data_IF_701075824447
#
_entry.id   IF_701075824447
#
_cell.length_a   1.000
_cell.length_b   1.000
_cell.length_c   1.000
_cell.angle_alpha   90.00
_cell.angle_beta   90.00
_cell.angle_gamma   90.00
#
_symmetry.space_group_name_H-M   'P 1'
#
loop_
_entity.id
_entity.type
_entity.pdbx_description
1 polymer ?
#
# COMPACT_ATOMS: atom_id res chain seq x y z
N UNK A 1 -0.36 -2.16 20.71
CA UNK A 1 -0.38 -3.82 20.76
C UNK A 1 0.51 -3.72 20.20
N UNK A 2 1.24 -4.68 20.07
CA UNK A 2 2.54 -5.14 19.12
C UNK A 2 1.95 -6.57 18.53
N UNK A 3 1.68 -6.08 17.58
CA UNK A 3 0.71 -7.19 16.29
C UNK A 3 2.08 -7.80 15.71
N UNK A 4 2.20 -9.21 16.77
CA UNK A 4 3.45 -10.38 16.53
C UNK A 4 2.49 -11.35 14.92
N UNK A 5 2.96 -10.62 13.91
CA UNK A 5 2.21 -11.88 12.95
C UNK A 5 3.14 -12.96 13.06
N UNK A 6 2.68 -13.89 13.14
CA UNK A 6 2.89 -15.65 12.98
C UNK A 6 2.52 -15.91 11.33
N UNK A 7 2.98 -17.01 11.11
CA UNK A 7 2.46 -17.85 10.01
C UNK A 7 1.92 -19.36 10.41
N UNK A 8 0.69 -19.40 9.76
CA UNK A 8 0.09 -20.88 10.47
C UNK A 8 0.69 -21.47 11.31
N UNK A 9 1.96 -22.19 10.68
CA UNK A 9 2.28 -23.11 11.41
C UNK A 9 2.97 -22.60 12.49
N UNK A 10 3.41 -21.60 12.57
CA UNK A 10 3.65 -20.73 14.17
C UNK A 10 2.94 -20.66 15.66
N UNK A 11 1.82 -20.69 14.78
CA UNK A 11 0.47 -20.08 15.16
C UNK A 11 0.55 -21.63 16.13
N UNK A 12 0.03 -22.87 14.70
CA UNK A 12 0.11 -24.53 15.66
C UNK A 12 1.10 -24.62 16.13
N UNK A 13 2.47 -24.28 16.23
CA UNK A 13 3.17 -24.94 16.97
C UNK A 13 3.17 -24.25 18.51
N UNK A 14 2.55 -23.24 18.50
CA UNK A 14 2.18 -22.39 19.76
C UNK A 14 0.64 -22.88 20.06
N UNK A 15 0.92 -23.97 19.49
CA UNK A 15 -0.83 -24.85 20.86
C UNK A 15 -2.22 -24.41 19.76
N UNK A 16 -2.60 -23.56 18.96
CA UNK A 16 -3.76 -22.61 18.53
C UNK A 16 -4.24 -23.91 17.99
N UNK A 17 -4.95 -23.96 17.78
CA UNK A 17 -6.41 -25.12 16.78
C UNK A 17 -5.73 -24.64 15.27
N UNK A 18 -6.45 -25.61 14.27
CA UNK A 18 -6.37 -24.96 12.98
C UNK A 18 -7.19 -24.09 12.64
N UNK A 19 -8.88 -24.04 13.22
CA UNK A 19 -9.81 -22.96 13.02
C UNK A 19 -8.72 -21.72 13.43
N UNK A 20 -8.62 -21.81 15.06
CA UNK A 20 -7.80 -20.30 15.33
C UNK A 20 -6.46 -19.47 14.66
N UNK A 21 -5.68 -20.63 13.89
CA UNK A 21 -4.75 -20.19 13.26
C UNK A 21 -5.07 -19.56 12.20
N UNK A 22 -5.84 -20.12 11.19
CA UNK A 22 -6.76 -19.70 10.32
C UNK A 22 -7.46 -18.36 10.58
N UNK A 23 -7.90 -18.28 10.95
CA UNK A 23 -8.69 -16.92 12.13
C UNK A 23 -7.76 -15.73 12.04
N UNK A 24 -6.50 -16.23 13.14
CA UNK A 24 -5.19 -15.12 13.29
C UNK A 24 -4.66 -15.00 11.99
N UNK A 25 -4.50 -15.53 10.99
CA UNK A 25 -4.08 -15.21 9.72
C UNK A 25 -4.72 -14.74 9.13
N UNK A 26 -5.65 -14.68 8.60
CA UNK A 26 -7.86 -13.83 8.39
C UNK A 26 -7.03 -12.23 8.41
N UNK A 27 -7.24 -12.53 10.21
CA UNK A 27 -7.01 -10.70 10.51
C UNK A 27 -5.85 -10.15 10.20
N UNK A 28 -4.62 -11.09 10.58
CA UNK A 28 -3.56 -10.63 9.94
C UNK A 28 -2.97 -9.93 8.70
N UNK A 29 -3.77 -10.68 7.50
CA UNK A 29 -3.92 -10.18 6.35
C UNK A 29 -5.00 -8.87 6.38
N UNK A 30 -6.29 -8.97 7.08
CA UNK A 30 -6.98 -7.79 6.62
C UNK A 30 -6.10 -6.73 7.30
N UNK A 31 -5.74 -6.76 8.57
CA UNK A 31 -4.73 -5.64 9.11
C UNK A 31 -3.55 -5.28 8.16
N UNK A 32 -2.98 -6.06 7.41
CA UNK A 32 -2.00 -5.78 6.38
C UNK A 32 -2.22 -5.04 5.13
N UNK A 33 -3.79 -5.18 4.98
CA UNK A 33 -4.67 -4.66 3.78
C UNK A 33 -4.71 -2.96 4.47
N UNK A 34 -4.93 -2.84 5.84
CA UNK A 34 -5.34 -1.77 6.55
C UNK A 34 -4.16 -0.62 6.67
N UNK A 35 -3.28 -1.41 6.57
CA UNK A 35 -1.93 -0.50 6.75
C UNK A 35 -1.31 -0.57 5.13
N UNK A 36 -1.44 -1.09 4.21
CA UNK A 36 -1.26 -0.45 2.93
C UNK A 36 -2.19 0.65 3.10
N UNK A 37 -3.51 0.79 2.72
CA UNK A 37 -4.11 1.74 2.11
C UNK A 37 -3.64 3.16 3.21
N UNK A 38 -4.02 2.86 4.51
CA UNK A 38 -2.97 3.73 5.73
C UNK A 38 -1.71 4.72 5.12
N UNK A 39 -0.75 3.75 4.64
CA UNK A 39 0.51 3.97 3.54
C UNK A 39 0.24 5.20 2.77
N UNK A 40 -1.05 4.51 1.85
CA UNK A 40 -1.26 5.45 0.67
C UNK A 40 -1.78 6.77 1.37
N UNK A 41 -3.06 6.72 2.01
CA UNK A 41 -3.50 8.00 2.90
C UNK A 41 -2.73 8.63 3.16
N UNK A 42 -2.14 8.70 4.04
CA UNK A 42 -1.06 9.24 5.39
C UNK A 42 -0.14 10.18 3.91
N UNK A 43 0.80 9.75 3.40
CA UNK A 43 1.24 9.90 2.38
C UNK A 43 0.95 10.99 1.73
N UNK A 44 -0.54 10.23 1.22
CA UNK A 44 -0.97 11.65 0.14
C UNK A 44 -1.02 13.17 1.11
N UNK A 45 -1.62 12.77 2.38
CA UNK A 45 -1.87 14.16 3.05
C UNK A 45 -0.84 14.60 3.82
N UNK A 46 0.14 14.37 3.60
CA UNK A 46 1.76 14.43 3.52
C UNK A 46 2.43 15.85 2.29
N UNK A 47 1.68 15.64 1.56
CA UNK A 47 2.28 16.24 0.21
C UNK A 47 1.59 17.67 0.82
N UNK A 48 2.83 18.41 0.14
CA UNK A 48 2.54 20.11 0.43
C UNK A 48 1.06 20.45 -0.75
N UNK A 49 1.40 19.95 -1.87
CA UNK A 49 0.07 20.16 -3.34
C UNK A 49 -1.52 19.19 -3.03
N UNK A 50 -1.46 18.75 -1.94
CA UNK A 50 -2.77 17.71 -1.52
C UNK A 50 -3.52 18.42 -1.08
N UNK A 51 -3.81 19.69 -0.66
CA UNK A 51 -4.82 21.17 -0.38
C UNK A 51 -5.46 20.95 -1.73
N UNK A 52 -4.96 21.33 -3.33
CA UNK A 52 -5.68 21.31 -4.14
C UNK A 52 -6.51 20.10 -4.81
N UNK A 53 -5.81 19.22 -4.27
CA UNK A 53 -6.21 17.45 -4.66
C UNK A 53 -6.24 16.90 -3.34
N UNK A 54 -7.31 17.04 -2.68
CA UNK A 54 -7.50 16.23 -1.37
C UNK A 54 -7.48 14.85 -1.30
N UNK A 55 -7.45 13.90 -0.19
CA UNK A 55 -7.76 12.52 -0.47
C UNK A 55 -8.73 12.68 -0.48
N UNK A 56 -9.69 11.87 -0.82
CA UNK A 56 -11.50 11.29 -0.72
C UNK A 56 -11.81 10.49 0.54
N UNK A 57 -10.74 9.64 0.40
CA UNK A 57 -11.62 8.25 1.08
C UNK A 57 -9.97 7.15 1.17
N UNK A 58 -10.06 6.50 2.24
CA UNK A 58 -10.21 5.24 2.44
C UNK A 58 -10.37 4.67 2.57
N UNK A 59 -10.65 3.06 1.92
CA UNK A 59 -11.71 2.36 2.30
C UNK A 59 -10.64 0.66 2.20
N UNK A 60 -11.42 -0.52 2.92
CA UNK A 60 -10.57 -1.63 3.13
C UNK A 60 -11.87 -2.25 3.18
N UNK A 61 -11.75 -2.99 2.58
CA UNK A 61 -13.34 -4.91 1.94
C UNK A 61 -13.15 -5.95 2.85
N UNK A 62 -13.97 -6.75 3.42
CA UNK A 62 -14.19 -7.63 3.74
C UNK A 62 -13.76 -8.61 2.66
N UNK A 63 -13.67 -10.19 3.55
CA UNK A 63 -13.20 -10.73 2.62
C UNK A 63 -14.28 -11.88 2.75
N UNK A 64 -15.40 -11.88 3.02
CA UNK A 64 -16.62 -12.71 2.86
C UNK A 64 -17.40 -11.96 1.78
N UNK A 65 -17.08 -10.70 1.70
CA UNK A 65 -17.67 -10.37 0.29
C UNK A 65 -17.88 -11.11 -1.22
N UNK A 66 -19.32 -11.70 -1.38
CA UNK A 66 -18.90 -12.79 -2.79
C UNK A 66 -18.39 -11.98 -3.89
N UNK A 67 -17.94 -10.44 -3.63
CA UNK A 67 -16.71 -10.28 -4.85
C UNK A 67 -15.36 -10.68 -4.27
N UNK A 68 -15.26 -12.00 -4.70
CA UNK A 68 -13.94 -12.89 -4.29
C UNK A 68 -12.78 -12.10 -5.24
N UNK A 69 -13.29 -10.86 -6.47
CA UNK A 69 -12.17 -10.18 -7.04
C UNK A 69 -11.62 -9.05 -6.62
N UNK A 70 -12.38 -8.85 -5.29
CA UNK A 70 -11.50 -7.37 -4.51
C UNK A 70 -11.04 -7.26 -3.34
N UNK A 71 -10.05 -8.47 -3.68
CA UNK A 71 -9.36 -8.66 -2.19
C UNK A 71 -8.03 -7.11 -1.87
N UNK A 72 -8.22 -6.07 -1.46
CA UNK A 72 -7.94 -4.65 -1.02
C UNK A 72 -8.74 -3.88 -0.23
N UNK A 73 -7.80 -2.89 -0.36
CA UNK A 73 -8.61 -1.44 0.11
C UNK A 73 -8.73 -0.48 -1.46
N UNK A 74 -8.72 0.70 -1.61
CA UNK A 74 -8.64 1.78 -2.43
C UNK A 74 -8.32 3.30 -1.20
N UNK A 75 -7.40 3.64 -1.90
CA UNK A 75 -6.90 5.28 -1.14
C UNK A 75 -7.30 5.84 -3.12
N UNK A 76 -8.82 6.78 -2.50
CA UNK A 76 -9.06 7.65 -3.82
C UNK A 76 -8.55 9.34 -3.41
N UNK A 77 -7.85 9.26 -5.01
CA UNK A 77 -7.55 10.80 -4.76
C UNK A 77 -6.15 11.08 -6.04
N UNK A 78 -6.15 12.16 -6.06
CA UNK A 78 -5.05 12.23 -7.34
C UNK A 78 -3.44 11.40 -6.82
N UNK A 79 -3.34 10.69 -8.16
CA UNK A 79 -2.13 9.92 -7.92
C UNK A 79 -0.94 10.46 -7.90
N UNK A 80 -0.30 10.66 -7.01
CA UNK A 80 1.18 10.77 -6.92
C UNK A 80 2.57 9.67 -6.47
N UNK A 81 3.31 9.32 -7.18
CA UNK A 81 4.00 8.59 -7.44
C UNK A 81 4.34 7.70 -6.35
N UNK A 82 4.95 8.83 -5.35
CA UNK A 82 5.45 8.17 -3.73
C UNK A 82 4.56 8.40 -2.92
N UNK A 83 2.72 8.36 -3.22
CA UNK A 83 2.13 7.92 -2.42
C UNK A 83 1.76 6.73 -2.92
N UNK A 84 2.03 6.49 -4.00
CA UNK A 84 1.36 4.80 -5.07
C UNK A 84 2.01 3.99 -4.28
N UNK A 85 3.46 4.41 -4.17
CA UNK A 85 4.31 3.22 -3.56
C UNK A 85 4.22 2.79 -1.67
N UNK A 86 3.73 4.14 -1.38
CA UNK A 86 3.63 4.25 0.28
C UNK A 86 2.94 3.12 0.87
N UNK A 87 1.81 2.83 0.26
CA UNK A 87 0.94 1.34 0.61
C UNK A 87 1.81 0.39 0.43
N UNK A 88 2.58 -0.43 -0.21
CA UNK A 88 3.52 -1.23 -0.67
C UNK A 88 5.04 -1.07 0.53
N UNK A 89 5.36 0.42 0.40
CA UNK A 89 6.54 0.56 1.63
C UNK A 89 5.78 0.16 2.89
N UNK A 90 4.70 1.02 3.72
CA UNK A 90 3.69 0.31 4.85
C UNK A 90 3.81 -0.74 5.04
N UNK A 91 3.45 -1.54 4.62
CA UNK A 91 3.12 -2.78 4.26
C UNK A 91 3.87 -3.92 4.60
N UNK A 92 5.39 -3.59 3.82
CA UNK A 92 6.60 -4.05 4.15
C UNK A 92 7.01 -3.94 5.06
N UNK A 93 7.16 -2.70 5.87
CA UNK A 93 7.67 -2.40 7.32
C UNK A 93 6.88 -2.39 8.57
N UNK A 94 5.29 -2.35 8.65
CA UNK A 94 4.89 -2.48 9.89
C UNK A 94 3.40 -3.06 9.60
N UNK A 95 3.40 -3.89 8.39
CA UNK A 95 2.12 -4.93 7.83
C UNK A 95 2.31 -6.18 8.64
N UNK A 96 3.62 -6.35 7.97
CA UNK A 96 3.78 -7.75 8.80
C UNK A 96 4.94 -8.16 9.58
N UNK A 97 5.22 -6.86 10.76
CA UNK A 97 5.81 -6.83 12.10
C UNK A 97 7.38 -6.44 11.72
N UNK A 98 8.07 -6.95 12.86
CA UNK A 98 9.49 -6.80 13.20
C UNK A 98 10.32 -8.36 12.58
N UNK A 99 9.50 -8.51 11.79
CA UNK A 99 10.32 -9.65 10.82
C UNK A 99 11.60 -9.92 10.75
N UNK A 100 12.61 -10.09 11.56
CA UNK A 100 13.88 -10.18 11.13
C UNK A 100 14.65 -11.78 10.66
N UNK A 101 15.17 -11.84 9.44
CA UNK A 101 15.45 -13.08 9.00
C UNK A 101 15.07 -13.57 7.41
N UNK A 102 15.39 -15.02 7.02
CA UNK A 102 15.34 -15.33 5.89
C UNK A 102 13.91 -15.49 5.02
N UNK A 103 13.03 -16.13 5.67
CA UNK A 103 11.44 -15.94 5.33
C UNK A 103 10.86 -15.09 5.33
N UNK A 104 11.36 -13.89 5.90
CA UNK A 104 10.64 -12.52 5.64
C UNK A 104 11.51 -11.89 3.96
N UNK A 105 12.33 -11.77 3.64
CA UNK A 105 13.46 -11.58 2.82
C UNK A 105 12.74 -13.08 1.78
N UNK A 106 12.04 -14.12 1.64
CA UNK A 106 11.42 -14.32 0.76
C UNK A 106 10.14 -14.31 0.41
N UNK A 107 9.19 -13.44 1.56
CA UNK A 107 8.23 -13.26 1.51
C UNK A 107 8.15 -11.76 0.72
N UNK A 108 9.14 -10.34 0.78
CA UNK A 108 8.94 -9.75 0.73
C UNK A 108 9.58 -9.53 -0.78
N UNK A 109 10.13 -10.91 -0.98
CA UNK A 109 10.65 -11.03 -3.09
C UNK A 109 9.64 -11.20 -3.43
N UNK A 110 8.67 -11.87 -2.96
CA UNK A 110 7.74 -12.81 -3.40
C UNK A 110 6.58 -11.85 -4.21
N UNK A 111 6.01 -10.85 -2.97
CA UNK A 111 5.79 -10.12 -2.71
C UNK A 111 6.12 -8.81 -4.03
N UNK A 112 7.04 -8.57 -3.85
CA UNK A 112 8.22 -7.34 -5.46
C UNK A 112 7.69 -8.48 -6.82
N UNK A 113 7.71 -9.15 -6.69
CA UNK A 113 7.67 -10.21 -7.83
C UNK A 113 6.08 -10.39 -8.23
N UNK A 114 4.84 -10.34 -7.00
CA UNK A 114 3.48 -10.15 -7.45
C UNK A 114 3.29 -8.80 -7.83
N UNK A 115 3.56 -7.45 -7.46
CA UNK A 115 3.71 -6.19 -7.82
C UNK A 115 4.34 -6.14 -9.50
N UNK A 116 5.19 -6.56 -9.67
CA UNK A 116 5.88 -6.50 -11.01
C UNK A 116 5.28 -7.17 -11.88
N UNK A 117 4.55 -7.90 -11.34
CA UNK A 117 3.73 -9.24 -13.03
C UNK A 117 2.42 -8.40 -12.92
N UNK A 118 1.92 -7.40 -12.79
CA UNK A 118 1.23 -6.57 -13.43
C UNK A 118 -0.16 -6.08 -13.09
N UNK A 119 -0.18 -6.29 -11.50
CA UNK A 119 -1.21 -5.97 -10.43
C UNK A 119 -1.22 -4.98 -9.81
N UNK A 120 -1.99 -3.74 -9.52
CA UNK A 120 -1.76 -3.42 -8.29
C UNK A 120 -1.22 -1.81 -8.54
N UNK A 121 -0.87 -1.60 -7.25
CA UNK A 121 -0.05 0.03 -7.39
C UNK A 121 0.99 0.18 -8.40
N UNK A 122 1.98 -1.05 -9.19
CA UNK A 122 3.04 -1.22 -9.54
C UNK A 122 2.24 -0.99 -11.24
N UNK A 123 1.08 -1.04 -11.77
CA UNK A 123 0.57 -1.05 -12.47
C UNK A 123 0.33 0.43 -13.13
N UNK A 124 -0.49 1.03 -12.01
CA UNK A 124 -0.70 2.31 -11.94
C UNK A 124 0.88 3.29 -12.12
N UNK A 125 2.05 3.21 -12.06
CA UNK A 125 3.02 3.71 -12.43
C UNK A 125 3.49 3.32 -14.13
N UNK A 126 3.33 1.97 -14.42
CA UNK A 126 3.32 1.64 -15.74
C UNK A 126 2.39 2.92 -16.74
N UNK A 127 0.97 2.72 -16.00
CA UNK A 127 0.40 3.37 -16.84
C UNK A 127 0.77 4.78 -16.97
N UNK A 128 1.49 5.51 -15.93
CA UNK A 128 1.23 7.22 -15.69
C UNK A 128 2.60 7.20 -16.86
N UNK A 129 3.98 5.86 -16.78
CA UNK A 129 4.97 6.24 -17.61
C UNK A 129 4.96 6.01 -18.99
N UNK A 130 3.78 5.04 -19.10
CA UNK A 130 3.31 5.03 -20.59
C UNK A 130 2.52 6.34 -21.36
N UNK A 131 2.08 6.85 -19.97
CA UNK A 131 0.98 8.58 -20.76
C UNK A 131 1.73 9.30 -20.95
N UNK A 132 3.39 9.25 -20.15
CA UNK A 132 4.20 10.31 -20.11
C UNK A 132 4.89 10.22 -21.31
N UNK A 133 5.11 9.28 -21.85
CA UNK A 133 6.11 8.80 -22.96
C UNK A 133 5.15 9.54 -24.18
N UNK A 134 4.15 9.01 -24.75
CA UNK A 134 2.93 9.15 -25.14
C UNK A 134 2.53 10.88 -25.35
N UNK A 135 2.36 11.51 -24.62
CA UNK A 135 2.46 12.67 -24.58
C UNK A 135 3.34 13.79 -24.97
N UNK A 136 4.74 12.78 -24.78
CA UNK A 136 6.31 13.92 -25.07
C UNK A 136 6.13 13.39 -26.57
N UNK A 137 5.72 12.43 -27.32
CA UNK A 137 6.37 12.22 -28.81
C UNK A 137 5.43 12.05 -29.78
N UNK A 138 4.06 12.56 -28.85
CA UNK A 138 2.80 12.51 -30.30
C UNK A 138 2.25 13.89 -30.29
N UNK A 139 2.53 14.39 -31.39
CA UNK A 139 2.01 15.70 -31.79
C UNK A 139 0.35 16.10 -32.44
N UNK A 140 -0.16 14.20 -32.43
CA UNK A 140 -1.24 14.66 -32.61
C UNK A 140 -2.42 13.49 -31.67
N UNK A 141 -3.19 14.09 -31.10
CA UNK A 141 -4.35 13.29 -29.86
C UNK A 141 -5.05 12.67 -30.83
N UNK A 142 -4.36 11.35 -30.66
CA UNK A 142 -5.39 9.97 -30.82
C UNK A 142 -5.71 9.85 -29.14
N UNK A 143 -7.09 9.41 -29.12
CA UNK A 143 -7.80 9.13 -28.04
C UNK A 143 -7.72 7.95 -27.65
N UNK A 144 -6.45 6.97 -28.72
CA UNK A 144 -6.01 5.60 -28.25
C UNK A 144 -5.89 5.57 -27.14
N UNK A 145 -5.69 4.40 -26.19
CA UNK A 145 -4.59 4.49 -24.71
C UNK A 145 -3.56 3.88 -25.10
N UNK A 146 -2.46 4.74 -24.89
CA UNK A 146 -1.01 4.68 -25.12
C UNK A 146 -1.18 2.80 -24.41
N UNK A 147 -0.32 2.20 -25.26
CA UNK A 147 0.10 1.11 -25.81
C UNK A 147 1.05 0.54 -24.63
N UNK A 148 1.14 -0.01 -23.38
CA UNK A 148 2.28 0.13 -22.18
C UNK A 148 3.31 -0.85 -23.23
N UNK A 149 4.53 0.17 -23.44
CA UNK A 149 5.96 -0.70 -23.79
C UNK A 149 7.00 -1.24 -22.94
N UNK A 150 8.02 -2.15 -23.11
CA UNK A 150 8.89 -3.00 -21.95
C UNK A 150 9.59 -1.44 -21.44
N UNK A 151 9.82 -0.16 -22.06
CA UNK A 151 10.69 0.58 -21.46
C UNK A 151 9.70 1.55 -20.53
N UNK A 152 8.71 1.88 -20.75
CA UNK A 152 7.12 2.27 -19.75
C UNK A 152 7.58 0.84 -18.14
N UNK A 153 7.97 -0.22 -18.38
CA UNK A 153 8.08 -0.98 -17.05
C UNK A 153 8.81 -0.65 -16.37
N UNK A 154 10.18 -0.53 -17.38
CA UNK A 154 11.78 0.03 -17.02
C UNK A 154 11.59 1.32 -16.26
N UNK A 155 10.98 1.96 -16.53
CA UNK A 155 10.67 3.51 -16.39
C UNK A 155 9.83 3.47 -14.79
N UNK A 156 9.05 2.76 -15.07
CA UNK A 156 8.30 2.78 -13.51
C UNK A 156 8.87 2.21 -12.39
N UNK A 157 9.48 0.52 -12.46
CA UNK A 157 10.70 0.15 -11.62
C UNK A 157 11.93 1.43 -11.34
N UNK A 158 12.12 2.27 -11.94
CA UNK A 158 13.14 3.42 -12.07
C UNK A 158 12.52 4.41 -10.40
N UNK A 159 11.04 4.89 -10.89
CA UNK A 159 10.41 5.55 -9.88
C UNK A 159 9.92 4.85 -8.80
N UNK A 160 9.31 3.31 -8.74
CA UNK A 160 9.10 2.63 -7.63
C UNK A 160 10.48 2.58 -6.90
N UNK A 161 11.60 2.05 -7.68
CA UNK A 161 12.65 1.94 -6.55
C UNK A 161 13.02 3.61 -5.90
N UNK A 162 13.24 4.61 -6.79
CA UNK A 162 13.65 5.99 -5.88
C UNK A 162 12.50 6.26 -5.08
N UNK A 163 11.16 5.58 -5.14
CA UNK A 163 10.44 6.36 -3.77
C UNK A 163 10.31 5.53 -2.78
N UNK A 164 10.88 4.27 -2.88
CA UNK A 164 11.14 3.29 -2.05
C UNK A 164 12.33 3.58 -0.80
N UNK A 165 12.97 4.20 -1.97
CA UNK A 165 13.97 4.83 -1.16
C UNK A 165 14.05 5.95 -0.22
N UNK A 166 13.21 7.19 -0.64
CA UNK A 166 12.65 8.18 -0.11
C UNK A 166 11.75 7.53 0.82
N UNK A 167 11.09 6.86 0.76
CA UNK A 167 10.44 6.30 1.91
C UNK A 167 10.80 6.12 2.79
N UNK A 168 11.72 5.14 2.65
CA UNK A 168 12.93 4.62 3.87
C UNK A 168 13.59 5.80 4.26
N UNK A 169 14.29 6.64 4.20
CA UNK A 169 14.86 7.39 4.18
C UNK A 169 13.73 8.89 5.70
N UNK A 170 12.37 8.81 4.65
CA UNK A 170 11.53 8.93 5.27
C UNK A 170 11.34 8.65 6.90
N UNK A 171 11.02 7.59 7.29
CA UNK A 171 10.71 6.78 7.82
C UNK A 171 12.07 6.76 8.75
N UNK A 172 12.92 6.36 9.20
CA UNK A 172 14.15 6.97 9.67
C UNK A 172 14.17 8.26 10.01
N UNK A 173 14.16 9.05 9.59
CA UNK A 173 13.93 10.44 9.89
C UNK A 173 12.49 10.85 10.79
N UNK A 174 12.08 10.68 10.63
CA UNK A 174 10.57 10.74 11.25
C UNK A 174 9.74 9.69 11.84
N UNK A 175 9.68 9.81 12.79
CA UNK A 175 9.30 8.00 13.44
C UNK A 175 7.39 8.58 13.23
N UNK A 176 6.76 9.86 13.80
CA UNK A 176 5.82 10.22 13.51
C UNK A 176 5.48 9.76 11.83
N UNK A 177 5.91 9.20 10.80
CA UNK A 177 5.33 8.54 9.59
C UNK A 177 4.63 7.33 10.08
N UNK A 178 5.51 6.36 10.89
CA UNK A 178 5.09 5.42 11.34
C UNK A 178 3.77 4.94 12.39
N UNK A 179 3.79 6.08 12.90
CA UNK A 179 2.45 6.08 14.30
C UNK A 179 1.26 6.57 13.61
N UNK A 180 1.71 7.67 12.55
CA UNK A 180 -0.02 7.82 11.85
C UNK A 180 0.09 6.91 10.89
N UNK A 181 0.87 6.17 10.15
CA UNK A 181 0.62 4.93 9.64
C UNK A 181 -0.49 3.73 10.30
N UNK A 182 0.08 3.72 12.06
CA UNK A 182 -0.28 2.71 12.28
C UNK A 182 -2.08 3.47 12.81
N UNK A 183 -1.84 4.53 13.24
CA UNK A 183 -3.37 4.85 13.87
C UNK A 183 -4.44 5.30 12.87
N UNK A 184 -3.99 5.33 11.29
CA UNK A 184 -5.32 5.30 10.26
C UNK A 184 -5.78 3.97 10.16
N UNK A 185 -4.66 3.21 10.12
CA UNK A 185 -5.11 1.62 9.89
C UNK A 185 -6.00 0.87 10.98
N UNK A 186 -5.42 1.29 12.11
CA UNK A 186 -6.26 1.00 13.40
C UNK A 186 -7.56 1.73 12.80
N UNK A 187 -8.24 3.03 12.99
CA UNK A 187 -9.27 3.60 12.58
C UNK A 187 -9.99 2.74 11.48
N UNK A 188 -9.31 2.56 10.19
CA UNK A 188 -9.70 1.86 8.99
C UNK A 188 -9.81 0.33 9.47
N UNK A 189 -9.31 -0.33 10.24
CA UNK A 189 -9.62 -2.11 10.92
C UNK A 189 -11.14 -2.04 11.63
N UNK A 190 -11.64 -0.41 12.05
CA UNK A 190 -12.61 -0.74 13.05
C UNK A 190 -13.84 0.15 12.23
N UNK A 191 -13.43 1.16 11.32
CA UNK A 191 -14.85 1.90 10.41
C UNK A 191 -14.62 1.30 9.38
N UNK A 192 -13.77 0.42 8.52
CA UNK A 192 -13.78 0.08 7.51
C UNK A 192 -13.57 0.98 6.27
N UNK A 193 -13.86 1.97 6.82
CA UNK A 193 -13.80 3.34 5.69
C UNK A 193 -13.72 4.80 6.45
N UNK A 194 -12.62 5.41 6.23
CA UNK A 194 -12.28 6.74 6.47
C UNK A 194 -12.74 7.99 5.38
N UNK A 195 -12.94 8.97 5.61
CA UNK A 195 -12.79 10.48 4.70
C UNK A 195 -11.40 11.04 4.92
N UNK A 196 -11.08 11.87 4.01
CA UNK A 196 -9.97 12.16 4.19
C UNK A 196 -9.33 13.49 4.79
N UNK A 197 -10.82 13.39 5.38
CA UNK A 197 -10.62 14.87 6.96
C UNK A 197 -10.63 13.95 7.96
N UNK A 198 -10.99 12.75 8.20
CA UNK A 198 -10.77 11.62 8.98
C UNK A 198 -9.57 11.30 9.31
N UNK A 199 -8.78 11.21 8.07
CA UNK A 199 -7.06 10.90 7.91
C UNK A 199 -6.47 11.88 8.73
N UNK A 200 -6.66 13.39 7.94
CA UNK A 200 -6.53 14.25 8.51
C UNK A 200 -6.07 14.45 10.24
N UNK A 201 -7.43 14.45 10.74
CA UNK A 201 -7.43 14.14 12.61
C UNK A 201 -6.87 13.29 12.77
N UNK A 202 -6.53 12.19 12.52
CA UNK A 202 -6.08 10.98 12.89
C UNK A 202 -4.44 11.37 12.83
N UNK A 203 -4.31 11.83 11.74
CA UNK A 203 -2.69 12.02 11.66
C UNK A 203 -2.38 13.22 12.57
N UNK A 204 -3.59 14.06 13.06
CA UNK A 204 -3.08 15.19 14.05
C UNK A 204 -2.97 14.46 15.25
N UNK A 205 -3.49 13.92 15.98
CA UNK A 205 -3.60 13.40 17.38
C UNK A 205 -2.79 12.53 17.39
N UNK A 206 -1.59 12.15 16.50
CA UNK A 206 -0.31 11.69 17.03
C UNK A 206 0.78 12.20 16.53
#
# INVERSE_FOLDING_TARGET
MKTNFKMRSEWLAAGATEQEAAEKCKWQRYYSTAIHEAGHGVMHCRIRTAEDFPLKSLEIFDEDSHEAEKHGGIARGVIYHIAVVAGHFAELRWGWGDRKGSAWRRTARRRRAAQFGGGGDFAILVKSAAESRHYCFEEHYDNSKPRVKKADRVAARKIWNKNMRRLSALAKRDPSFGQQVKAVANALVEKRKLTGNEVKAIMQSV
#
